data_IF_826181721278
#
_entry.id   IF_826181721278
#
_cell.length_a   1.000
_cell.length_b   1.000
_cell.length_c   1.000
_cell.angle_alpha   90.00
_cell.angle_beta   90.00
_cell.angle_gamma   90.00
#
_symmetry.space_group_name_H-M   'P 1'
#
loop_
_entity.id
_entity.type
_entity.pdbx_description
1 polymer ?
#
# COMPACT_ATOMS: atom_id res chain seq x y z
N UNK A 1 -19.36 15.27 -11.75
CA UNK A 1 -18.28 14.84 -11.55
C UNK A 1 -18.02 14.61 -10.36
N UNK A 2 -17.76 13.36 -9.54
CA UNK A 2 -17.01 12.84 -8.15
C UNK A 2 -16.29 13.15 -8.03
N UNK A 3 -15.69 14.20 -6.63
CA UNK A 3 -14.76 15.09 -6.44
C UNK A 3 -13.46 13.85 -6.18
N UNK A 4 -11.91 13.95 -6.20
CA UNK A 4 -10.64 12.63 -5.66
C UNK A 4 -11.55 11.88 -4.49
N UNK A 5 -11.40 13.22 -3.55
CA UNK A 5 -11.50 13.15 -2.08
C UNK A 5 -12.76 12.40 -1.87
N UNK A 6 -14.33 12.18 -2.93
CA UNK A 6 -15.62 11.51 -2.81
C UNK A 6 -14.68 9.88 -3.09
N UNK A 7 -13.98 10.28 -4.51
CA UNK A 7 -13.54 8.52 -4.69
C UNK A 7 -12.66 7.81 -4.03
N UNK A 8 -11.44 8.53 -3.32
CA UNK A 8 -11.16 7.91 -2.30
C UNK A 8 -11.67 7.46 -0.99
N UNK A 9 -12.77 7.85 -0.64
CA UNK A 9 -13.98 7.13 0.67
C UNK A 9 -14.41 6.58 -0.54
N UNK A 10 -14.86 6.51 -1.43
CA UNK A 10 -15.61 5.47 -1.69
C UNK A 10 -15.08 3.74 -1.93
N UNK A 11 -13.71 4.15 -2.29
CA UNK A 11 -12.42 2.92 -2.36
C UNK A 11 -12.58 2.40 -0.75
N UNK A 12 -12.77 3.12 -0.05
CA UNK A 12 -12.53 3.04 1.52
C UNK A 12 -13.79 1.78 2.29
N UNK A 13 -15.13 2.61 1.26
CA UNK A 13 -16.34 2.01 2.07
C UNK A 13 -16.32 0.84 1.02
N UNK A 14 -15.51 0.01 -0.03
CA UNK A 14 -15.65 -0.60 -0.79
C UNK A 14 -17.14 -0.29 -2.13
N UNK A 15 -17.21 0.40 -1.85
CA UNK A 15 -18.54 1.19 -3.01
C UNK A 15 -17.84 1.23 -4.24
N UNK A 16 -16.70 1.38 -4.33
CA UNK A 16 -16.01 1.60 -6.04
C UNK A 16 -14.73 0.62 -5.66
N UNK A 17 -14.03 -0.32 -6.76
CA UNK A 17 -12.59 -1.14 -6.92
C UNK A 17 -11.19 0.18 -6.69
N UNK A 18 -10.70 -0.69 -5.57
CA UNK A 18 -9.54 -0.35 -4.84
C UNK A 18 -8.41 -1.04 -5.63
N UNK A 19 -7.44 -0.82 -5.90
CA UNK A 19 -6.34 -0.93 -6.36
C UNK A 19 -5.61 -2.12 -5.86
N UNK A 20 -5.07 -3.54 -6.53
CA UNK A 20 -4.50 -4.46 -5.32
C UNK A 20 -5.08 -5.08 -4.64
N UNK A 21 -6.60 -5.29 -4.82
CA UNK A 21 -7.50 -6.02 -4.05
C UNK A 21 -7.51 -7.25 -4.76
N UNK A 22 -7.41 -7.34 -5.99
CA UNK A 22 -7.98 -8.63 -7.36
C UNK A 22 -6.22 -9.30 -7.34
N UNK A 23 -6.58 -10.18 -7.87
CA UNK A 23 -5.33 -11.12 -8.78
C UNK A 23 -4.51 -11.78 -7.31
N UNK A 24 -3.69 -12.38 -8.02
CA UNK A 24 -2.39 -13.22 -7.31
C UNK A 24 -1.95 -12.54 -6.16
N UNK A 25 -2.13 -13.44 -4.94
CA UNK A 25 -1.43 -12.82 -3.69
C UNK A 25 0.41 -12.14 -3.97
N UNK A 26 1.40 -12.65 -5.02
CA UNK A 26 2.20 -12.03 -5.34
C UNK A 26 2.17 -10.60 -6.07
N UNK A 27 1.62 -10.37 -6.81
CA UNK A 27 1.30 -9.64 -7.02
C UNK A 27 1.20 -8.61 -7.06
N UNK A 28 -0.66 -8.54 -6.17
CA UNK A 28 -0.86 -7.65 -4.67
C UNK A 28 -0.13 -7.20 -3.92
N UNK A 29 0.89 -7.96 -3.30
CA UNK A 29 1.78 -7.76 -2.43
C UNK A 29 3.23 -6.78 -3.02
N UNK A 30 3.42 -7.39 -4.14
CA UNK A 30 4.59 -6.62 -4.86
C UNK A 30 4.02 -5.17 -4.94
N UNK A 31 2.85 -5.00 -5.47
CA UNK A 31 1.77 -3.96 -5.49
C UNK A 31 1.64 -2.52 -4.07
N UNK A 32 1.55 -3.32 -2.97
CA UNK A 32 1.67 -2.76 -2.06
C UNK A 32 3.45 -2.42 -1.66
N UNK A 33 3.82 -3.10 -2.00
CA UNK A 33 5.57 -2.39 -1.71
C UNK A 33 5.15 -1.57 -2.20
N UNK A 34 5.28 -0.83 -3.64
CA UNK A 34 5.39 0.17 -4.30
C UNK A 34 4.62 0.97 -4.14
N UNK A 35 3.36 1.21 -3.19
CA UNK A 35 2.66 1.80 -2.19
C UNK A 35 3.56 2.93 -1.34
N UNK A 36 4.23 1.94 -0.76
CA UNK A 36 5.30 2.20 0.38
C UNK A 36 6.45 3.28 -0.40
N UNK A 37 7.33 2.57 -1.41
CA UNK A 37 8.20 2.85 -1.90
C UNK A 37 8.47 3.40 -3.02
N UNK A 38 7.69 3.68 -3.69
CA UNK A 38 7.61 4.35 -5.06
C UNK A 38 7.96 5.32 -5.17
N UNK A 39 8.84 6.52 -6.25
CA UNK A 39 9.81 7.29 -5.96
C UNK A 39 8.49 8.52 -6.27
N UNK A 40 7.33 8.50 -7.08
CA UNK A 40 6.39 9.58 -7.55
C UNK A 40 5.44 9.56 -6.97
N UNK A 41 4.52 8.39 -6.12
CA UNK A 41 3.69 8.16 -6.07
C UNK A 41 3.43 7.03 -4.44
N UNK A 42 4.64 6.50 -4.36
CA UNK A 42 4.42 5.84 -2.77
C UNK A 42 4.40 6.47 -1.39
N UNK A 43 4.58 6.08 -0.64
CA UNK A 43 4.40 6.96 1.06
C UNK A 43 6.06 7.58 1.05
N UNK A 44 7.01 7.30 0.99
CA UNK A 44 8.23 7.58 0.90
C UNK A 44 8.01 9.47 0.34
N UNK A 45 7.01 9.74 -0.59
CA UNK A 45 6.83 11.10 -0.67
C UNK A 45 6.42 11.71 -0.14
N UNK A 46 5.63 11.24 0.86
CA UNK A 46 4.54 12.38 1.95
C UNK A 46 5.68 12.79 3.39
N UNK A 47 5.74 14.22 3.26
CA UNK A 47 6.41 14.79 4.55
C UNK A 47 6.11 14.43 5.58
N UNK A 48 7.02 13.79 5.95
CA UNK A 48 6.73 13.80 7.80
C UNK A 48 6.76 12.10 7.74
N UNK A 49 6.82 11.46 6.85
CA UNK A 49 6.98 9.70 6.52
C UNK A 49 8.36 9.58 6.15
N UNK A 50 9.02 8.42 6.71
CA UNK A 50 10.23 8.59 6.73
C UNK A 50 10.54 7.64 5.36
N UNK A 51 11.58 7.45 4.67
CA UNK A 51 12.06 6.88 3.67
C UNK A 51 12.46 5.40 3.59
N UNK A 52 13.78 5.58 4.76
CA UNK A 52 13.95 4.53 5.35
C UNK A 52 12.80 3.46 5.57
N UNK A 53 11.86 3.62 6.33
CA UNK A 53 10.66 3.09 6.93
C UNK A 53 10.09 2.54 5.82
N UNK A 54 9.35 3.71 4.45
CA UNK A 54 8.81 3.38 3.47
C UNK A 54 9.64 1.59 2.70
N UNK A 55 11.03 2.00 2.33
CA UNK A 55 12.00 1.33 1.29
C UNK A 55 11.26 -0.02 2.82
N UNK A 56 12.03 -0.46 3.71
CA UNK A 56 12.16 -1.73 5.10
C UNK A 56 10.48 -2.43 4.57
N UNK A 57 9.51 -1.63 5.07
CA UNK A 57 7.70 -2.24 4.53
C UNK A 57 7.56 -2.90 3.21
N UNK A 58 8.30 -1.64 2.50
CA UNK A 58 8.38 -2.51 0.62
C UNK A 58 9.23 -3.65 0.76
N UNK A 59 10.07 -3.81 1.48
CA UNK A 59 10.97 -5.64 1.16
C UNK A 59 10.30 -6.20 1.64
N UNK A 60 9.57 -6.08 2.76
CA UNK A 60 8.89 -6.93 3.29
C UNK A 60 7.58 -7.25 3.08
N UNK A 61 6.50 -6.37 2.43
CA UNK A 61 5.54 -6.66 1.41
C UNK A 61 6.38 -7.78 -0.07
N UNK A 62 7.38 -7.46 -0.62
CA UNK A 62 7.86 -8.32 -1.73
C UNK A 62 8.54 -10.00 -0.69
N UNK A 63 8.82 -10.01 0.04
CA UNK A 63 9.37 -11.30 0.81
C UNK A 63 7.96 -12.31 1.25
N UNK A 64 6.67 -11.45 1.21
CA UNK A 64 5.53 -12.08 1.87
C UNK A 64 5.07 -13.64 0.70
N UNK A 65 5.12 -13.40 -0.38
CA UNK A 65 4.72 -14.68 -1.01
C UNK A 65 5.77 -15.58 -1.06
N UNK A 66 7.01 -15.81 -0.45
CA UNK A 66 8.08 -16.84 -1.08
C UNK A 66 8.87 -16.66 0.78
N UNK A 67 8.68 -15.95 1.81
CA UNK A 67 9.63 -16.12 3.33
C UNK A 67 8.88 -17.11 3.99
N UNK A 68 9.51 -17.08 4.32
CA UNK A 68 9.25 -17.98 5.81
C UNK A 68 8.17 -17.87 6.95
N UNK A 69 7.05 -18.20 7.34
CA UNK A 69 6.14 -17.64 8.66
C UNK A 69 6.80 -16.96 9.50
N UNK A 70 6.85 -17.79 9.92
CA UNK A 70 7.95 -17.16 11.60
C UNK A 70 8.93 -16.16 11.79
N UNK A 71 9.80 -15.92 10.53
CA UNK A 71 10.45 -14.59 10.39
C UNK A 71 9.82 -14.15 9.79
N UNK A 72 8.68 -14.01 8.72
CA UNK A 72 8.04 -12.66 8.59
C UNK A 72 6.91 -12.49 10.23
N UNK A 73 6.52 -13.37 10.74
CA UNK A 73 5.88 -12.71 11.67
C UNK A 73 6.11 -12.04 12.90
N UNK A 74 7.54 -12.21 13.17
CA UNK A 74 8.60 -11.60 13.92
C UNK A 74 8.82 -10.07 13.15
N UNK A 75 8.84 -9.47 12.00
CA UNK A 75 9.29 -8.87 11.63
C UNK A 75 8.09 -7.71 11.42
N UNK A 76 7.41 -8.46 10.77
CA UNK A 76 5.40 -7.79 11.28
C UNK A 76 5.02 -7.07 12.55
N UNK A 77 5.62 -8.40 14.06
CA UNK A 77 5.28 -7.38 14.75
C UNK A 77 6.05 -6.50 15.12
N UNK A 78 7.29 -6.25 14.34
CA UNK A 78 8.77 -4.93 14.66
C UNK A 78 7.54 -3.87 13.94
N UNK A 79 6.93 -4.09 12.64
CA UNK A 79 6.25 -3.04 11.75
C UNK A 79 5.40 -2.54 12.90
N UNK A 80 4.54 -3.27 13.35
CA UNK A 80 3.01 -3.03 13.74
C UNK A 80 3.43 -2.24 15.49
N UNK A 81 5.21 -2.36 16.10
CA UNK A 81 5.06 -1.52 17.19
C UNK A 81 5.74 -0.21 16.33
N UNK A 82 6.44 -0.21 15.73
CA UNK A 82 6.51 0.82 14.88
C UNK A 82 6.01 1.92 14.17
N UNK A 83 4.57 1.48 13.70
CA UNK A 83 4.02 2.06 12.93
C UNK A 83 2.89 2.76 14.23
N UNK A 84 2.35 2.07 15.65
CA UNK A 84 1.93 2.84 16.47
C UNK A 84 2.86 3.94 17.39
N UNK A 85 4.56 3.76 17.22
CA UNK A 85 5.15 4.86 17.69
C UNK A 85 5.20 5.79 16.78
N UNK A 86 5.15 5.89 15.51
CA UNK A 86 5.14 6.57 14.37
C UNK A 86 3.72 7.41 14.46
N UNK A 87 2.40 6.72 14.36
CA UNK A 87 1.21 7.40 14.19
C UNK A 87 1.14 7.96 15.79
N UNK A 88 1.42 7.77 16.84
CA UNK A 88 1.81 8.92 18.49
C UNK A 88 2.63 10.04 18.03
N UNK A 89 3.52 10.21 17.05
CA UNK A 89 4.22 11.44 16.72
C UNK A 89 3.71 12.14 15.16
N UNK A 90 2.78 11.37 14.49
CA UNK A 90 2.68 11.83 13.26
C UNK A 90 1.37 13.15 13.52
N UNK A 91 1.39 14.24 12.34
CA UNK A 91 0.29 15.07 11.82
C UNK A 91 0.08 15.05 10.90
N UNK A 92 -0.92 15.69 10.62
CA UNK A 92 -1.27 15.67 9.02
C UNK A 92 -1.45 14.58 8.14
N UNK A 93 -0.67 15.29 7.14
CA UNK A 93 -0.68 13.92 6.07
C UNK A 93 0.57 12.54 6.60
N UNK A 94 1.38 12.69 7.63
CA UNK A 94 2.10 11.71 8.17
C UNK A 94 1.16 10.56 8.87
N UNK A 95 -0.07 11.09 9.31
CA UNK A 95 -0.63 10.15 10.04
C UNK A 95 -1.88 9.34 9.15
N UNK A 96 -1.43 9.75 8.38
CA UNK A 96 -2.55 8.09 7.23
C UNK A 96 -1.36 7.63 6.76
N UNK A 97 0.31 7.85 6.55
CA UNK A 97 0.68 7.12 5.71
C UNK A 97 1.24 6.10 6.75
N UNK A 98 1.13 6.51 8.53
CA UNK A 98 1.23 5.33 9.19
C UNK A 98 -0.19 4.56 9.29
N UNK A 99 -1.40 5.04 9.41
CA UNK A 99 -2.52 4.43 9.02
C UNK A 99 -2.37 3.35 7.97
N UNK A 100 -2.01 3.30 6.87
CA UNK A 100 -1.70 2.67 6.04
C UNK A 100 -0.70 1.52 6.34
N UNK A 101 0.61 1.82 7.14
CA UNK A 101 1.40 0.44 7.82
C UNK A 101 0.84 -0.38 8.89
N UNK A 102 -0.44 0.32 9.88
CA UNK A 102 -1.26 0.08 10.41
C UNK A 102 -2.08 -1.26 10.18
N UNK A 103 -2.82 -0.83 8.41
CA UNK A 103 -3.60 -1.61 7.71
C UNK A 103 -3.04 -2.77 7.43
N UNK A 104 -1.78 -2.05 6.90
CA UNK A 104 -1.36 -3.63 6.20
C UNK A 104 -0.70 -4.52 7.23
N UNK A 105 -0.40 -4.23 8.43
CA UNK A 105 0.13 -5.31 9.40
C UNK A 105 -1.35 -6.20 10.10
N UNK A 106 -2.08 -5.57 9.68
CA UNK A 106 -3.86 -6.39 10.22
C UNK A 106 -3.55 -7.24 8.50
N UNK A 107 -3.55 -6.77 7.42
CA UNK A 107 -3.40 -7.66 6.26
C UNK A 107 -2.60 -8.84 6.23
N UNK A 108 -1.34 -8.21 6.68
CA UNK A 108 -0.04 -9.20 7.10
C UNK A 108 -0.19 -10.54 7.47
N UNK A 109 -1.45 -10.26 9.10
CA UNK A 109 -1.61 -11.03 10.27
C UNK A 109 -2.49 -11.94 9.48
N UNK A 110 -3.41 -11.26 8.77
CA UNK A 110 -4.44 -12.13 8.12
C UNK A 110 -3.78 -13.67 6.91
N UNK A 111 -2.91 -12.72 6.41
CA UNK A 111 -2.51 -13.26 5.51
C UNK A 111 -1.43 -14.70 5.94
N UNK A 112 -0.73 -14.70 7.05
CA UNK A 112 0.29 -15.45 7.70
C UNK A 112 -0.33 -16.28 8.22
N UNK A 113 -1.70 -16.05 8.50
CA UNK A 113 -2.63 -17.15 9.21
C UNK A 113 -3.26 -18.13 8.40
N UNK A 114 -3.22 -17.67 7.23
CA UNK A 114 -3.94 -18.48 6.02
C UNK A 114 -5.05 -17.94 5.23
N UNK A 115 -5.55 -16.47 5.93
CA UNK A 115 -6.54 -15.67 5.09
C UNK A 115 -6.72 -14.95 4.05
N UNK A 116 -7.54 -14.57 3.58
CA UNK A 116 -7.32 -13.62 2.59
C UNK A 116 -7.05 -12.09 2.82
N UNK A 117 -6.51 -11.63 2.49
CA UNK A 117 -6.29 -9.94 3.42
C UNK A 117 -7.20 -9.03 1.78
N UNK A 118 -7.05 -7.65 2.50
CA UNK A 118 -8.16 -6.66 1.44
C UNK A 118 -6.85 -5.94 0.76
N UNK A 119 -6.16 -5.28 1.55
CA UNK A 119 -5.03 -4.07 0.92
C UNK A 119 -6.43 -2.86 0.94
N UNK A 120 -7.13 -2.82 0.39
CA UNK A 120 -8.16 -1.74 0.27
C UNK A 120 -8.25 -0.67 2.06
N UNK A 121 -8.32 -0.77 2.68
CA UNK A 121 -7.87 -0.19 3.61
C UNK A 121 -6.19 0.72 3.57
N UNK A 122 -5.09 0.18 3.86
CA UNK A 122 -3.80 0.72 3.42
C UNK A 122 -4.13 1.57 2.37
N UNK A 123 -4.50 1.33 1.22
CA UNK A 123 -4.45 2.26 -0.39
C UNK A 123 -5.09 3.30 0.07
N UNK A 124 -6.14 3.08 0.63
CA UNK A 124 -7.43 4.21 1.05
C UNK A 124 -6.38 5.08 1.93
N UNK A 125 -6.06 4.59 2.87
CA UNK A 125 -4.90 5.88 4.09
C UNK A 125 -3.77 6.44 3.15
N UNK A 126 -3.21 5.70 2.06
CA UNK A 126 -1.93 6.10 1.69
C UNK A 126 -2.86 7.41 0.46
N UNK A 127 -3.75 7.01 -0.57
CA UNK A 127 -4.60 8.32 -1.36
C UNK A 127 -4.58 8.98 -0.09
N UNK A 128 -5.35 9.26 0.96
CA UNK A 128 -5.39 10.11 1.69
C UNK A 128 -4.32 10.97 2.27
N UNK A 129 -3.29 10.24 2.68
CA UNK A 129 -1.78 10.94 2.63
C UNK A 129 -1.61 11.92 1.70
N UNK A 130 -1.30 11.34 0.35
CA UNK A 130 -1.49 12.23 -0.82
C UNK A 130 -2.51 13.40 -0.74
N UNK A 131 -4.03 12.97 -0.60
CA UNK A 131 -4.47 14.38 -0.27
C UNK A 131 -4.29 15.63 0.66
N UNK A 132 -4.07 15.22 1.68
CA UNK A 132 -3.54 15.71 2.50
C UNK A 132 -2.14 16.36 2.74
N UNK A 133 -1.04 16.49 2.02
CA UNK A 133 0.31 16.69 1.66
C UNK A 133 0.32 17.05 0.58
N UNK A 134 -0.15 17.04 -0.41
CA UNK A 134 -0.05 18.36 -1.55
C UNK A 134 -1.52 18.78 -2.67
N UNK A 135 -1.28 19.82 -3.25
CA UNK A 135 -2.24 20.28 -4.43
C UNK A 135 -3.15 19.32 -4.67
N UNK A 136 -4.65 19.38 -4.54
CA UNK A 136 -5.33 18.46 -5.53
C UNK A 136 -5.00 17.86 -6.39
N UNK A 137 -4.87 18.67 -7.93
CA UNK A 137 -3.94 18.38 -9.16
C UNK A 137 -2.89 17.35 -8.92
N UNK A 138 -1.86 17.21 -8.05
CA UNK A 138 -0.56 16.52 -7.97
C UNK A 138 -1.10 15.48 -6.95
N UNK A 139 -1.92 15.55 -6.22
CA UNK A 139 -2.73 14.24 -5.58
C UNK A 139 -3.10 13.32 -6.80
N UNK A 140 -4.15 14.15 -7.74
CA UNK A 140 -4.71 13.28 -8.59
C UNK A 140 -3.15 12.47 -9.49
N UNK A 141 -2.83 12.94 -10.07
CA UNK A 141 -1.69 12.70 -10.69
C UNK A 141 -0.76 11.50 -10.20
N UNK A 142 -0.54 11.51 -9.01
CA UNK A 142 -0.26 10.81 -7.83
C UNK A 142 -0.90 9.38 -7.45
N UNK A 143 -2.21 9.38 -7.34
CA UNK A 143 -3.07 8.50 -7.25
C UNK A 143 -3.58 7.70 -8.58
N UNK A 144 -3.68 8.65 -10.02
CA UNK A 144 -3.99 8.44 -11.31
C UNK A 144 -2.70 7.23 -11.67
N UNK A 145 -1.68 7.75 -11.30
CA UNK A 145 -0.06 7.14 -11.54
C UNK A 145 -0.43 6.03 -10.88
N UNK A 146 -0.76 5.68 -9.71
CA UNK A 146 -0.78 4.26 -8.65
C UNK A 146 -1.32 3.44 -8.90
N UNK A 147 -2.68 4.22 -9.61
CA UNK A 147 -3.77 2.63 -10.23
C UNK A 147 -3.81 2.47 -11.68
N UNK A 148 -3.26 3.38 -12.68
CA UNK A 148 -2.65 3.02 -14.09
C UNK A 148 -1.06 1.67 -13.77
N UNK A 149 -0.42 1.63 -12.93
CA UNK A 149 0.72 0.92 -12.36
C UNK A 149 0.00 -0.66 -12.24
N UNK A 150 -1.02 -0.40 -10.97
CA UNK A 150 -1.63 -1.76 -11.13
C UNK A 150 -2.27 -2.06 -12.26
N UNK A 151 -3.22 -1.59 -13.17
CA UNK A 151 -4.15 -2.54 -14.36
C UNK A 151 -2.70 -2.51 -14.92
N UNK A 152 -1.84 -1.68 -14.86
CA UNK A 152 -0.62 -2.11 -15.85
C UNK A 152 0.26 -3.83 -15.68
N UNK A 153 -0.32 -4.16 -14.86
CA UNK A 153 0.44 -5.38 -14.09
C UNK A 153 -0.50 -6.51 -13.87
N UNK A 154 -1.83 -6.49 -13.79
CA UNK A 154 -3.00 -7.12 -13.79
C UNK A 154 -3.25 -7.43 -15.14
N UNK A 155 -3.16 -6.66 -16.15
CA UNK A 155 -3.01 -6.77 -17.69
C UNK A 155 -2.04 -7.59 -18.39
N UNK A 156 -0.69 -7.28 -17.70
CA UNK A 156 0.51 -7.92 -18.01
C UNK A 156 0.31 -9.41 -18.92
N UNK A 157 -0.20 -10.20 -19.68
CA UNK A 157 0.36 -11.45 -20.01
C UNK A 157 1.84 -11.57 -19.27
N UNK A 158 1.74 -12.99 -18.92
CA UNK A 158 3.04 -13.87 -18.22
C UNK A 158 3.48 -14.47 -19.51
N UNK A 159 4.42 -13.33 -19.73
CA UNK A 159 5.72 -13.87 -20.77
C UNK A 159 6.61 -15.42 -20.23
N UNK A 160 6.13 -15.97 -19.84
CA UNK A 160 6.67 -17.23 -19.49
C UNK A 160 6.00 -18.33 -20.39
N UNK A 161 6.49 -18.42 -21.67
CA UNK A 161 5.88 -19.13 -22.79
C UNK A 161 6.25 -18.88 -23.69
N UNK A 162 6.71 -18.08 -24.48
CA UNK A 162 7.25 -18.03 -26.31
C UNK A 162 8.81 -18.06 -25.54
N UNK A 163 9.65 -18.98 -25.61
CA UNK A 163 11.25 -19.10 -26.18
C UNK A 163 11.20 -20.31 -26.75
N UNK A 164 11.59 -20.34 -28.43
CA UNK A 164 11.85 -21.44 -29.19
C UNK A 164 11.81 -22.94 -28.63
#
# INVERSE_FOLDING_TARGET
>A
MISLSDRVLLMATGDIECPGTEGLPSLRWNWLADLYSHPVWGLVTIPGFSVSVGCEIAMLCRDMPTGTVNSLAARWEAVDRLGAIGAGRAHSAALYAWSAVADTTVDTHDYLIGHQFSGAEAVAAAFWAHLAAKPGSVAEKCIAAAIKAWDSRLHRPSTRGAIA
#
